data_IF_171770752813
#
_entry.id   IF_171770752813
#
_cell.length_a   1.000
_cell.length_b   1.000
_cell.length_c   1.000
_cell.angle_alpha   90.00
_cell.angle_beta   90.00
_cell.angle_gamma   90.00
#
_symmetry.space_group_name_H-M   'P 1'
#
loop_
_entity.id
_entity.type
_entity.pdbx_description
1 polymer ?
#
# COMPACT_ATOMS: atom_id res chain seq x y z
N UNK A 1 1.94 -3.65 -12.60
CA UNK A 1 1.39 -3.55 -10.73
C UNK A 1 0.08 -2.97 -10.35
N UNK A 2 0.19 -1.95 -10.90
CA UNK A 2 -0.93 -1.12 -10.06
C UNK A 2 -2.54 -1.53 -10.38
N UNK A 3 -2.25 -2.30 -11.80
CA UNK A 3 -3.90 -2.84 -11.86
C UNK A 3 -4.39 -4.38 -11.49
N UNK A 4 -3.10 -4.97 -10.96
CA UNK A 4 -3.00 -5.99 -10.61
C UNK A 4 -3.70 -5.92 -8.92
N UNK A 5 -3.15 -5.13 -8.44
CA UNK A 5 -3.07 -4.42 -7.38
C UNK A 5 -4.74 -3.79 -6.88
N UNK A 6 -5.57 -3.05 -8.25
CA UNK A 6 -6.61 -2.84 -8.17
C UNK A 6 -7.74 -3.68 -8.47
N UNK A 7 -6.85 -5.02 -8.93
CA UNK A 7 -8.45 -6.06 -9.26
C UNK A 7 -7.83 -6.88 -8.25
N UNK A 8 -6.73 -7.02 -7.58
CA UNK A 8 -6.80 -7.55 -5.55
C UNK A 8 -7.71 -7.21 -5.15
N UNK A 9 -7.91 -5.53 -4.69
CA UNK A 9 -8.49 -4.33 -4.03
C UNK A 9 -10.18 -4.85 -4.22
N UNK A 10 -10.77 -5.13 -5.65
CA UNK A 10 -12.04 -5.00 -6.17
C UNK A 10 -12.35 -6.39 -5.25
N UNK A 11 -11.75 -7.73 -5.54
CA UNK A 11 -11.88 -8.82 -5.07
C UNK A 11 -12.41 -8.89 -3.57
N UNK A 12 -10.72 -8.64 -3.02
CA UNK A 12 -10.67 -8.72 -1.48
C UNK A 12 -11.63 -8.13 -0.47
N UNK A 13 -12.31 -6.66 -1.07
CA UNK A 13 -13.01 -5.70 -0.70
C UNK A 13 -14.69 -6.04 -0.55
N UNK A 14 -14.97 -6.85 -1.19
CA UNK A 14 -16.17 -7.64 -1.81
C UNK A 14 -16.48 -9.24 -0.93
N UNK A 15 -15.08 -9.37 -0.57
CA UNK A 15 -14.88 -10.83 0.07
C UNK A 15 -15.83 -11.32 0.99
N UNK A 16 -16.91 -12.11 1.59
CA UNK A 16 -17.83 -12.32 3.27
C UNK A 16 -16.82 -12.37 4.11
N UNK A 17 -15.49 -12.48 4.33
CA UNK A 17 -14.57 -12.71 5.43
C UNK A 17 -13.92 -11.46 5.45
N UNK A 18 -14.28 -10.52 7.13
CA UNK A 18 -13.65 -9.44 7.19
C UNK A 18 -12.44 -9.30 7.21
N UNK A 19 -11.46 -10.16 7.35
CA UNK A 19 -9.97 -10.10 7.36
C UNK A 19 -9.24 -9.85 6.05
N UNK A 20 -10.34 -9.78 5.03
CA UNK A 20 -10.04 -9.85 3.57
C UNK A 20 -10.15 -8.13 2.83
N UNK A 21 -11.22 -7.79 3.88
CA UNK A 21 -11.70 -6.64 2.74
C UNK A 21 -11.19 -5.42 4.10
N UNK A 22 -11.00 -5.98 5.51
CA UNK A 22 -9.47 -4.96 6.27
C UNK A 22 -8.28 -4.75 5.32
N UNK A 23 -7.86 -6.02 5.12
CA UNK A 23 -6.52 -6.18 4.27
C UNK A 23 -6.79 -5.19 2.86
N UNK A 24 -7.53 -5.24 2.15
CA UNK A 24 -7.89 -4.38 0.83
C UNK A 24 -8.28 -2.92 1.73
N UNK A 25 -9.25 -2.60 2.35
CA UNK A 25 -8.76 -1.48 2.55
C UNK A 25 -7.67 -0.72 3.29
N UNK A 26 -7.17 -1.54 4.49
CA UNK A 26 -5.71 -0.84 4.88
C UNK A 26 -4.51 -0.92 3.30
N UNK A 27 -4.67 -1.80 2.49
CA UNK A 27 -3.80 -1.80 1.76
C UNK A 27 -4.19 -0.07 0.70
N UNK A 28 -5.62 0.34 0.18
CA UNK A 28 -6.51 1.08 -0.55
C UNK A 28 -5.80 2.50 0.45
N UNK A 29 -5.90 2.52 1.20
CA UNK A 29 -5.59 3.42 2.29
C UNK A 29 -3.97 4.27 2.38
N UNK A 30 -3.29 3.21 2.42
CA UNK A 30 -2.06 2.91 2.36
C UNK A 30 -1.00 3.91 1.44
N UNK A 31 -2.04 3.56 0.28
CA UNK A 31 -1.82 4.19 -1.16
C UNK A 31 -2.07 5.49 -1.15
N UNK A 32 -3.62 5.26 -0.98
CA UNK A 32 -4.01 7.31 -0.62
C UNK A 32 -2.75 8.00 0.26
N UNK A 33 -2.87 7.45 1.40
CA UNK A 33 -2.20 8.43 2.31
C UNK A 33 -0.34 8.74 1.85
N UNK A 34 -0.11 7.32 1.01
CA UNK A 34 1.55 7.72 0.39
C UNK A 34 1.21 8.95 -0.77
N UNK A 35 0.61 8.53 -1.18
CA UNK A 35 -0.19 9.52 -2.70
C UNK A 35 -0.21 11.12 -2.64
N UNK A 36 -1.05 11.23 -1.01
CA UNK A 36 -0.89 12.76 -0.87
C UNK A 36 0.29 13.29 0.05
N UNK A 37 0.60 12.54 0.45
CA UNK A 37 2.50 12.67 1.33
C UNK A 37 2.99 13.51 0.64
N UNK A 38 3.12 12.30 -0.89
CA UNK A 38 4.03 12.52 -1.82
C UNK A 38 3.62 13.75 -2.64
N UNK A 39 2.84 14.60 -2.38
CA UNK A 39 2.51 15.84 -3.23
C UNK A 39 2.01 17.08 -2.15
N UNK A 40 1.80 16.75 -0.80
CA UNK A 40 1.66 17.39 -0.09
C UNK A 40 1.77 16.74 1.28
N UNK A 41 3.02 17.02 1.87
CA UNK A 41 3.23 16.16 3.07
C UNK A 41 2.82 16.96 4.37
N UNK A 42 2.66 17.88 4.51
CA UNK A 42 1.74 18.74 5.73
C UNK A 42 0.48 18.03 5.45
N UNK A 43 -0.93 17.37 4.58
CA UNK A 43 -1.69 17.38 4.65
C UNK A 43 -1.60 15.47 4.69
N UNK A 44 -0.33 15.45 4.01
CA UNK A 44 -0.07 13.74 4.33
C UNK A 44 0.13 13.21 5.59
N UNK A 45 1.08 13.93 6.65
CA UNK A 45 1.19 14.00 8.00
C UNK A 45 -0.39 14.15 8.69
N UNK A 46 -1.02 14.77 9.21
CA UNK A 46 -2.25 15.11 9.05
C UNK A 46 -2.76 13.82 9.10
N UNK A 47 -3.01 13.28 8.06
CA UNK A 47 -3.95 11.97 7.43
C UNK A 47 -3.30 10.70 8.07
N UNK A 48 -1.96 10.61 8.09
CA UNK A 48 -1.14 10.14 8.99
C UNK A 48 -1.57 10.07 10.71
N UNK A 49 -1.82 10.90 11.47
CA UNK A 49 -1.96 11.15 12.62
C UNK A 49 -3.35 11.07 13.08
N UNK A 50 -3.86 11.09 12.24
CA UNK A 50 -5.83 10.91 11.87
C UNK A 50 -5.69 9.29 12.33
N UNK A 51 -5.21 8.67 12.28
CA UNK A 51 -5.09 6.97 11.98
C UNK A 51 -5.59 6.64 12.95
N UNK A 52 -6.18 5.57 13.30
CA UNK A 52 -6.67 4.97 15.02
C UNK A 52 -5.21 4.06 15.07
N UNK A 53 -5.04 4.14 16.38
CA UNK A 53 -3.53 3.62 17.23
C UNK A 53 -3.63 2.26 17.00
N UNK A 54 -4.68 0.97 16.76
CA UNK A 54 -4.85 -0.04 16.36
C UNK A 54 -4.22 -0.33 15.11
N UNK A 55 -4.79 0.65 14.02
CA UNK A 55 -4.22 0.36 12.53
C UNK A 55 -2.95 0.94 12.79
N UNK A 56 -2.10 1.85 12.96
CA UNK A 56 -0.88 1.99 13.23
C UNK A 56 0.22 0.77 13.75
N UNK A 57 -0.67 0.32 15.00
CA UNK A 57 0.28 -1.04 15.30
C UNK A 57 -0.29 -2.03 14.81
N UNK A 58 -1.08 -2.48 13.97
CA UNK A 58 -1.28 -3.81 12.79
C UNK A 58 -0.19 -3.57 12.13
N UNK A 59 0.09 -2.08 10.95
CA UNK A 59 0.66 -1.72 10.05
C UNK A 59 2.29 -2.39 10.84
N UNK A 60 2.89 -1.87 11.95
CA UNK A 60 3.84 -2.12 12.70
C UNK A 60 4.59 -4.00 13.06
N UNK A 61 3.63 -4.34 13.52
CA UNK A 61 3.77 -5.67 13.51
C UNK A 61 3.71 -6.38 12.38
N UNK A 62 2.75 -6.11 11.19
CA UNK A 62 3.50 -6.77 9.67
C UNK A 62 4.58 -6.28 9.27
N UNK A 63 5.14 -5.14 9.36
CA UNK A 63 6.30 -4.91 9.27
C UNK A 63 7.73 -5.38 9.79
N UNK A 64 6.95 -5.50 11.22
CA UNK A 64 8.33 -6.23 12.41
C UNK A 64 8.38 -7.96 12.07
N UNK A 65 7.40 -8.38 11.95
CA UNK A 65 7.33 -9.81 11.22
C UNK A 65 7.99 -9.98 9.97
N UNK A 66 7.86 -9.13 8.91
CA UNK A 66 8.74 -9.47 7.81
C UNK A 66 10.21 -8.74 7.94
N UNK A 67 10.50 -8.00 8.75
CA UNK A 67 11.86 -8.00 9.12
C UNK A 67 12.41 -9.18 9.75
N UNK A 68 11.87 -9.68 10.72
CA UNK A 68 12.28 -10.80 11.71
C UNK A 68 12.66 -12.12 10.13
N UNK A 69 12.27 -11.96 9.53
CA UNK A 69 12.85 -12.70 8.15
C UNK A 69 14.06 -12.56 7.28
N UNK A 70 14.61 -10.97 7.50
CA UNK A 70 15.46 -10.17 6.53
C UNK A 70 17.07 -10.72 7.51
N UNK A 71 17.02 -10.76 8.21
CA UNK A 71 18.24 -11.35 9.38
C UNK A 71 18.64 -13.06 8.79
N UNK A 72 18.20 -13.57 8.07
CA UNK A 72 18.51 -15.14 8.08
C UNK A 72 18.98 -15.62 6.78
N UNK A 73 19.17 -14.46 5.83
CA UNK A 73 19.52 -14.81 4.00
C UNK A 73 19.96 -12.97 3.86
N UNK A 74 19.96 -12.03 4.63
CA UNK A 74 20.45 -10.93 4.49
C UNK A 74 21.45 -10.69 3.31
N UNK A 75 22.79 -10.98 3.21
CA UNK A 75 23.70 -11.11 1.94
C UNK A 75 22.60 -11.43 0.63
N UNK A 76 21.85 -12.64 0.32
CA UNK A 76 21.24 -12.97 -0.83
C UNK A 76 20.50 -11.96 -1.53
N UNK A 77 19.48 -11.50 -0.20
CA UNK A 77 17.74 -10.75 -0.55
C UNK A 77 18.34 -9.23 -0.54
N UNK A 78 19.93 -8.81 -0.06
CA UNK A 78 20.48 -7.15 -0.39
C UNK A 78 20.67 -7.27 -1.95
N UNK A 79 21.12 -8.76 -2.36
CA UNK A 79 21.76 -8.45 -3.72
C UNK A 79 20.34 -8.75 -4.68
N UNK A 80 19.69 -9.47 -4.24
CA UNK A 80 18.35 -9.85 -5.32
C UNK A 80 17.80 -8.56 -5.38
N UNK A 81 17.28 -7.76 -3.73
CA UNK A 81 16.86 -6.74 -3.74
C UNK A 81 17.10 -5.62 -4.02
N UNK A 82 18.80 -5.59 -4.34
CA UNK A 82 19.41 -4.45 -4.89
C UNK A 82 18.88 -4.55 -6.45
N UNK A 83 19.36 -5.38 -7.10
CA UNK A 83 19.15 -5.62 -8.70
C UNK A 83 17.96 -5.59 -8.53
N UNK A 84 16.85 -6.20 -8.26
CA UNK A 84 15.34 -5.98 -8.31
C UNK A 84 14.82 -4.57 -8.71
N UNK A 85 15.43 -3.65 -7.34
CA UNK A 85 15.41 -2.05 -7.07
C UNK A 85 16.29 -1.15 -8.32
N UNK A 86 16.98 -1.82 -8.56
CA UNK A 86 18.08 -1.31 -10.20
C UNK A 86 17.29 -1.53 -11.13
N UNK A 87 16.84 -3.07 -11.84
CA UNK A 87 15.83 -3.58 -12.65
C UNK A 87 14.73 -2.72 -12.76
N UNK A 88 13.88 -2.73 -11.65
CA UNK A 88 12.71 -1.85 -11.98
C UNK A 88 12.72 0.35 -11.64
N UNK A 89 13.84 0.89 -11.73
CA UNK A 89 14.21 1.73 -12.10
C UNK A 89 12.67 2.76 -11.23
N UNK A 90 13.28 2.79 -9.84
CA UNK A 90 12.71 3.11 -8.55
C UNK A 90 12.21 4.97 -8.76
N UNK A 91 12.26 5.83 -10.04
CA UNK A 91 11.28 6.69 -10.46
C UNK A 91 9.84 6.56 -10.14
N UNK A 92 9.09 5.47 -10.57
CA UNK A 92 7.71 5.12 -10.80
C UNK A 92 7.28 5.39 -9.28
N UNK A 93 8.52 5.21 -8.24
CA UNK A 93 7.76 4.74 -6.88
C UNK A 93 5.83 6.07 -6.28
N UNK A 94 6.40 7.46 -6.80
CA UNK A 94 5.12 8.13 -6.34
C UNK A 94 3.69 7.74 -7.77
N UNK A 95 4.69 7.58 -9.14
CA UNK A 95 3.33 7.35 -9.99
C UNK A 95 2.52 5.78 -10.05
N UNK A 96 3.20 4.88 -9.61
CA UNK A 96 2.99 3.36 -9.18
C UNK A 96 1.71 3.99 -8.21
N UNK A 97 1.94 5.05 -6.96
CA UNK A 97 0.91 5.02 -6.19
C UNK A 97 -0.09 6.17 -6.94
N UNK A 98 0.12 6.76 -7.88
CA UNK A 98 -0.87 7.55 -8.52
C UNK A 98 -1.75 6.70 -9.42
N UNK A 99 -1.38 6.23 -9.70
CA UNK A 99 -2.51 4.75 -11.09
C UNK A 99 -2.65 4.02 -10.36
N UNK A 100 -2.77 3.45 -9.15
CA UNK A 100 -3.43 3.01 -8.03
C UNK A 100 -4.45 3.20 -7.56
N UNK A 101 -4.29 4.96 -7.26
CA UNK A 101 -5.47 5.83 -6.28
C UNK A 101 -6.05 6.44 -7.74
N UNK A 102 -5.48 6.32 -8.54
CA UNK A 102 -6.35 7.15 -9.62
C UNK A 102 -7.44 5.85 -10.20
N UNK A 103 -7.21 4.70 -10.01
CA UNK A 103 -7.98 3.47 -10.56
C UNK A 103 -8.82 3.70 -9.42
N UNK A 104 -9.17 3.58 -8.23
CA UNK A 104 -9.61 3.96 -6.71
C UNK A 104 -10.58 4.83 -7.08
N UNK A 105 -10.46 6.12 -7.48
CA UNK A 105 -11.06 7.27 -7.87
C UNK A 105 -12.04 7.29 -8.76
N UNK A 106 -11.52 6.57 -9.92
CA UNK A 106 -11.99 6.98 -11.09
C UNK A 106 -13.21 5.58 -10.92
N UNK A 107 -13.12 4.57 -10.25
CA UNK A 107 -14.25 3.13 -10.50
C UNK A 107 -15.48 3.62 -9.21
N UNK A 108 -15.15 4.74 -7.61
CA UNK A 108 -15.64 5.65 -7.11
C UNK A 108 -16.29 6.62 -7.80
N UNK A 109 -16.13 7.30 -8.58
CA UNK A 109 -16.77 8.18 -9.59
C UNK A 109 -17.57 7.21 -10.23
N UNK A 110 -17.30 6.17 -10.67
CA UNK A 110 -18.04 5.93 -12.08
C UNK A 110 -19.33 4.99 -11.00
N UNK A 111 -19.23 4.25 -10.23
CA UNK A 111 -20.08 3.31 -9.67
C UNK A 111 -20.82 3.69 -8.42
N UNK A 112 -20.04 4.42 -7.55
CA UNK A 112 -20.90 5.03 -6.26
C UNK A 112 -20.07 4.57 -5.11
N UNK A 113 -20.37 4.44 -4.00
CA UNK A 113 -19.87 4.06 -2.97
C UNK A 113 -21.21 3.07 -2.12
N UNK A 114 -21.19 1.82 -2.01
CA UNK A 114 -22.44 0.94 -1.70
C UNK A 114 -22.30 1.32 0.07
#
# INVERSE_FOLDING_TARGET
ESEANFIGYLVASNHPDLYYQYSANLMAMRYAVAATYGRDSIIGRALVDSLPKGIIKNIRESQDFWRSYQNKAEPFFKLFYDNYLKLNQQQDGIKGYSKMVGLLVAYREKYGLD
#
